data_IF_650083479832
#
_entry.id   IF_650083479832
#
_cell.length_a   1.000
_cell.length_b   1.000
_cell.length_c   1.000
_cell.angle_alpha   90.00
_cell.angle_beta   90.00
_cell.angle_gamma   90.00
#
_symmetry.space_group_name_H-M   'P 1'
#
loop_
_entity.id
_entity.type
_entity.pdbx_description
1 polymer ?
#
# COMPACT_ATOMS: atom_id res chain seq x y z
N UNK A 1 14.14 -20.71 -4.98
CA UNK A 1 14.66 -19.19 -5.42
C UNK A 1 13.95 -18.66 -4.29
N UNK A 2 14.62 -17.20 -3.44
CA UNK A 2 13.94 -16.51 -2.68
C UNK A 2 12.94 -15.46 -3.89
N UNK A 3 11.75 -14.95 -2.94
CA UNK A 3 10.68 -14.19 -4.14
C UNK A 3 11.41 -12.57 -3.68
N UNK A 4 11.53 -11.77 -4.32
CA UNK A 4 11.40 -10.54 -4.46
C UNK A 4 11.41 -9.67 -3.95
N UNK A 5 10.74 -8.82 -2.93
CA UNK A 5 9.85 -8.22 -2.26
C UNK A 5 10.37 -6.84 -2.17
N UNK A 6 9.79 -5.78 -2.71
CA UNK A 6 9.95 -4.34 -2.75
C UNK A 6 8.60 -3.48 -1.64
N UNK A 7 8.73 -3.16 -0.73
CA UNK A 7 7.66 -2.02 -0.07
C UNK A 7 7.46 -0.61 -0.55
N UNK A 8 6.14 -0.11 -0.62
CA UNK A 8 5.88 1.16 -0.63
C UNK A 8 4.99 1.36 0.30
N UNK A 9 5.61 3.00 1.10
CA UNK A 9 5.15 3.11 2.30
C UNK A 9 4.99 4.71 2.68
N UNK A 10 4.28 5.68 3.33
CA UNK A 10 4.16 6.62 3.54
C UNK A 10 4.30 7.29 4.61
N UNK A 11 3.59 6.32 5.82
CA UNK A 11 3.62 6.55 7.66
C UNK A 11 4.54 5.70 8.28
N UNK A 12 3.37 5.42 9.17
CA UNK A 12 3.84 4.75 10.25
C UNK A 12 4.47 3.53 9.97
N UNK A 13 4.05 2.51 8.98
CA UNK A 13 4.61 1.05 8.84
C UNK A 13 4.21 0.11 9.82
N UNK A 14 2.97 0.52 10.34
CA UNK A 14 2.49 -0.80 11.42
C UNK A 14 2.35 -2.64 10.34
N UNK A 15 2.02 -2.01 8.80
CA UNK A 15 1.62 -3.13 8.00
C UNK A 15 3.15 -3.79 7.61
N UNK A 16 3.91 -3.24 7.40
CA UNK A 16 5.37 -3.03 7.03
C UNK A 16 6.01 -3.72 8.20
N UNK A 17 5.68 -3.64 9.70
CA UNK A 17 5.94 -4.62 10.91
C UNK A 17 5.83 -5.51 10.49
N UNK A 18 4.10 -6.11 10.49
CA UNK A 18 3.63 -7.14 10.65
C UNK A 18 4.63 -8.07 9.59
N UNK A 19 4.65 -7.35 7.58
CA UNK A 19 5.02 -8.21 6.83
C UNK A 19 7.23 -9.07 7.22
N UNK A 20 7.72 -7.83 8.19
CA UNK A 20 8.97 -8.30 8.76
C UNK A 20 9.16 -9.28 9.84
N UNK A 21 8.14 -9.00 10.62
CA UNK A 21 8.38 -9.92 11.73
C UNK A 21 7.42 -11.11 10.98
N UNK A 22 6.61 -11.35 9.90
CA UNK A 22 6.33 -12.80 9.11
C UNK A 22 7.43 -13.24 8.91
N UNK A 23 8.14 -12.69 8.11
CA UNK A 23 9.21 -12.69 7.18
C UNK A 23 10.37 -13.55 7.91
N UNK A 24 10.47 -12.70 8.79
CA UNK A 24 11.64 -13.32 10.20
C UNK A 24 11.15 -14.40 10.60
N UNK A 25 9.86 -14.62 10.52
CA UNK A 25 9.17 -15.95 11.62
C UNK A 25 8.86 -17.25 10.43
N UNK A 26 9.45 -16.92 9.15
CA UNK A 26 9.09 -18.02 7.52
C UNK A 26 7.64 -18.11 7.54
N UNK A 27 6.93 -16.83 8.10
CA UNK A 27 5.31 -17.17 7.33
C UNK A 27 4.80 -17.00 6.21
N UNK A 28 5.51 -16.60 5.47
CA UNK A 28 5.51 -16.26 4.24
C UNK A 28 6.60 -17.54 3.19
N UNK A 29 6.24 -17.94 1.82
CA UNK A 29 7.17 -18.62 0.92
C UNK A 29 8.06 -17.59 1.04
N UNK A 30 9.70 -18.64 1.08
CA UNK A 30 11.20 -18.08 1.04
C UNK A 30 10.66 -16.51 0.45
N UNK A 31 11.14 -15.70 1.03
CA UNK A 31 10.88 -14.26 0.74
C UNK A 31 11.91 -13.17 1.32
N UNK A 32 12.57 -12.04 0.32
CA UNK A 32 13.20 -11.64 0.83
C UNK A 32 13.10 -10.14 0.61
N UNK A 33 12.56 -8.82 1.60
CA UNK A 33 12.35 -7.55 1.63
C UNK A 33 13.02 -7.21 1.08
N UNK A 34 13.32 -7.05 -0.06
CA UNK A 34 15.21 -6.25 -0.22
C UNK A 34 15.23 -4.78 -0.80
N UNK A 35 13.78 -3.75 -0.77
CA UNK A 35 13.65 -2.47 -0.76
C UNK A 35 12.43 -1.80 0.61
N UNK A 36 12.61 -1.19 1.39
CA UNK A 36 11.57 -0.38 1.51
C UNK A 36 11.73 1.15 1.23
N UNK A 37 10.45 1.90 0.12
CA UNK A 37 10.53 3.01 -0.43
C UNK A 37 9.51 3.81 0.42
N UNK A 38 9.99 5.07 0.36
CA UNK A 38 9.33 5.99 0.69
C UNK A 38 8.74 7.14 -0.09
N UNK A 39 7.66 7.63 -0.08
CA UNK A 39 7.58 8.97 -0.24
C UNK A 39 7.41 10.36 0.74
N UNK A 40 7.64 10.11 1.60
CA UNK A 40 7.68 10.98 3.11
C UNK A 40 9.23 10.51 4.01
N UNK A 41 10.28 11.68 4.04
CA UNK A 41 11.24 11.28 4.72
C UNK A 41 11.14 10.91 6.17
N UNK A 42 9.66 11.45 6.50
CA UNK A 42 9.81 11.11 8.36
C UNK A 42 8.56 9.97 8.79
N UNK A 43 8.66 9.25 7.66
CA UNK A 43 7.98 7.87 7.51
C UNK A 43 8.29 7.37 8.37
N UNK A 44 7.87 6.91 9.44
CA UNK A 44 8.23 5.97 10.83
C UNK A 44 8.28 4.13 10.40
N UNK A 45 7.90 4.14 8.85
CA UNK A 45 8.20 2.80 8.60
C UNK A 45 9.55 2.65 7.99
N UNK A 46 10.44 3.74 7.83
CA UNK A 46 11.79 3.79 7.15
C UNK A 46 12.48 3.22 8.47
N UNK A 47 12.25 3.88 9.65
CA UNK A 47 13.63 3.52 10.92
C UNK A 47 13.18 2.28 11.14
N UNK A 48 11.42 1.23 10.95
CA UNK A 48 11.40 -0.09 11.18
C UNK A 48 12.29 -1.01 10.44
N UNK A 49 12.28 -0.39 8.89
CA UNK A 49 13.33 -1.07 8.00
C UNK A 49 14.46 -1.39 8.22
N UNK A 50 15.30 -0.02 8.69
CA UNK A 50 16.64 -0.05 8.98
C UNK A 50 16.72 -0.75 10.45
N UNK A 51 16.03 -0.97 11.10
CA UNK A 51 15.89 -1.53 12.27
C UNK A 51 16.17 -3.17 11.99
N UNK A 52 15.23 -3.44 11.10
CA UNK A 52 15.68 -4.82 10.37
C UNK A 52 16.53 -4.91 9.45
N UNK A 53 17.64 -4.38 9.48
CA UNK A 53 18.76 -4.08 7.91
C UNK A 53 18.06 -4.12 7.35
N UNK A 54 17.13 -3.29 6.55
CA UNK A 54 16.41 -3.66 5.16
C UNK A 54 16.57 -2.91 4.34
N UNK A 55 17.13 -2.62 3.54
CA UNK A 55 17.71 -1.01 2.26
C UNK A 55 16.50 -0.36 2.63
N UNK A 56 16.44 1.17 2.49
CA UNK A 56 15.66 1.62 2.71
C UNK A 56 16.03 2.93 1.40
N UNK A 57 14.70 3.72 0.89
CA UNK A 57 14.84 4.81 -0.45
C UNK A 57 13.94 5.99 0.27
N UNK A 58 14.47 7.49 0.03
CA UNK A 58 13.42 8.49 0.02
C UNK A 58 13.08 8.59 -1.17
N UNK A 59 12.20 9.06 -1.47
CA UNK A 59 11.88 9.96 -2.61
C UNK A 59 10.34 10.58 -3.24
N UNK A 60 10.74 11.84 -2.69
CA UNK A 60 9.62 12.41 -2.89
C UNK A 60 9.21 13.30 -4.53
N UNK A 61 8.11 13.43 -4.43
CA UNK A 61 7.59 14.29 -5.62
C UNK A 61 7.94 15.66 -5.44
N UNK A 62 8.31 16.07 -4.38
CA UNK A 62 8.06 18.42 -4.18
C UNK A 62 9.26 18.29 -5.14
N UNK A 63 10.34 17.55 -5.40
CA UNK A 63 11.51 17.97 -6.15
C UNK A 63 11.26 17.96 -7.85
N UNK A 64 10.56 17.67 -8.52
CA UNK A 64 9.86 17.25 -9.63
C UNK A 64 8.68 18.69 -9.73
N UNK A 65 7.72 18.88 -8.69
CA UNK A 65 6.59 19.77 -8.88
C UNK A 65 7.44 21.08 -8.74
N UNK A 66 8.99 21.00 -8.33
CA UNK A 66 9.43 22.75 -8.32
C UNK A 66 10.20 22.74 -9.82
N UNK A 67 10.28 21.93 -10.78
CA UNK A 67 10.79 21.86 -12.12
C UNK A 67 10.20 22.42 -13.09
N UNK A 68 8.55 22.13 -12.60
CA UNK A 68 7.44 22.25 -13.30
C UNK A 68 6.39 23.61 -13.14
N UNK A 69 6.34 24.14 -14.11
CA UNK A 69 5.23 25.52 -13.75
C UNK A 69 3.76 24.85 -13.08
N UNK A 70 3.57 25.68 -12.00
CA UNK A 70 2.10 25.61 -11.03
C UNK A 70 0.65 25.79 -11.90
N UNK A 71 0.78 24.72 -13.26
CA UNK A 71 -0.12 24.67 -13.85
C UNK A 71 -0.77 23.52 -13.78
N UNK A 72 -1.52 22.93 -14.43
CA UNK A 72 -2.48 21.40 -14.51
C UNK A 72 -1.73 20.50 -14.88
N UNK A 73 -1.17 20.91 -16.75
CA UNK A 73 -0.20 20.37 -17.49
C UNK A 73 1.10 20.22 -16.31
N UNK A 74 1.52 21.08 -15.56
CA UNK A 74 3.33 21.07 -14.89
C UNK A 74 3.05 20.11 -14.15
N UNK A 75 1.85 19.89 -12.92
CA UNK A 75 1.50 18.90 -11.87
C UNK A 75 1.74 18.01 -12.97
N UNK A 76 0.72 17.63 -14.00
CA UNK A 76 0.59 15.97 -14.40
C UNK A 76 2.55 15.57 -14.58
N UNK A 77 2.98 16.66 -15.42
CA UNK A 77 4.23 16.12 -15.84
C UNK A 77 5.03 16.11 -14.72
N UNK A 78 5.49 16.57 -13.83
CA UNK A 78 5.74 16.33 -12.25
C UNK A 78 5.40 15.13 -12.05
N UNK A 79 4.67 14.85 -11.98
CA UNK A 79 3.91 13.14 -11.31
C UNK A 79 4.44 12.44 -12.33
N UNK A 80 4.13 12.56 -13.54
CA UNK A 80 4.80 10.96 -14.28
C UNK A 80 6.19 11.14 -14.38
N UNK A 81 6.87 12.32 -13.83
CA UNK A 81 8.54 12.20 -14.40
C UNK A 81 8.88 11.32 -13.19
N UNK A 82 8.38 12.04 -11.42
CA UNK A 82 8.40 11.20 -10.26
C UNK A 82 7.66 9.40 -10.69
N UNK A 83 7.05 9.24 -10.90
CA UNK A 83 6.65 8.02 -11.43
C UNK A 83 7.42 7.10 -12.01
N UNK A 84 8.01 7.49 -13.57
CA UNK A 84 9.20 6.98 -14.01
C UNK A 84 10.19 6.76 -13.22
N UNK A 85 11.03 7.82 -12.98
CA UNK A 85 11.96 7.89 -11.78
C UNK A 85 11.54 6.58 -10.51
N UNK A 86 10.33 6.42 -9.74
CA UNK A 86 10.05 5.51 -9.07
C UNK A 86 10.02 3.96 -9.90
N UNK A 87 9.57 3.98 -10.82
CA UNK A 87 9.85 2.49 -11.30
C UNK A 87 10.81 2.36 -11.67
N UNK A 88 12.18 3.03 -12.41
CA UNK A 88 13.50 2.66 -12.25
C UNK A 88 13.93 2.62 -11.21
N UNK A 89 13.81 3.16 -9.78
CA UNK A 89 14.41 2.72 -8.48
C UNK A 89 13.90 1.45 -7.52
N UNK A 90 12.26 1.21 -8.35
CA UNK A 90 11.98 -0.21 -7.79
C UNK A 90 12.24 -1.16 -8.53
N UNK A 91 12.81 -1.60 -9.95
CA UNK A 91 13.50 -2.37 -10.81
C UNK A 91 14.82 -2.35 -10.89
N UNK A 92 15.16 -1.46 -10.20
CA UNK A 92 17.27 -1.77 -10.13
C UNK A 92 17.21 -2.74 -9.02
N UNK A 93 16.08 -3.13 -8.41
CA UNK A 93 16.23 -4.09 -6.94
C UNK A 93 15.37 -5.53 -7.65
N UNK A 94 14.75 -5.31 -8.76
CA UNK A 94 14.72 -6.70 -9.77
C UNK A 94 13.80 -7.12 -8.74
N UNK A 95 12.21 -6.60 -7.98
CA UNK A 95 11.31 -7.42 -7.36
C UNK A 95 10.66 -8.18 -8.29
N UNK A 96 10.20 -9.63 -7.47
CA UNK A 96 8.85 -10.37 -8.74
C UNK A 96 7.83 -9.32 -7.95
N UNK A 97 7.55 -9.17 -6.63
CA UNK A 97 6.23 -8.22 -5.69
C UNK A 97 6.55 -7.17 -5.33
N UNK A 98 5.59 -6.16 -5.71
CA UNK A 98 5.33 -4.72 -4.96
C UNK A 98 4.70 -4.62 -3.85
N UNK A 99 4.47 -3.97 -2.79
CA UNK A 99 3.43 -3.79 -2.16
C UNK A 99 3.23 -3.01 -1.67
N UNK A 100 2.05 -2.00 -2.14
CA UNK A 100 1.89 -0.88 -1.11
C UNK A 100 1.07 -0.75 -0.57
N UNK A 101 1.89 -0.52 1.35
CA UNK A 101 1.39 -0.67 2.57
C UNK A 101 1.47 0.51 3.39
N UNK A 102 -0.10 1.21 2.79
CA UNK A 102 -0.16 2.56 3.31
C UNK A 102 0.56 3.74 2.63
N UNK A 103 0.93 3.44 0.87
CA UNK A 103 1.58 4.33 0.22
C UNK A 103 0.50 5.42 -0.27
N UNK A 104 0.46 6.80 0.26
CA UNK A 104 -0.36 7.83 -0.33
C UNK A 104 -0.02 8.30 -1.30
N UNK A 105 -0.44 7.65 -2.70
CA UNK A 105 0.36 8.19 -3.99
C UNK A 105 -0.40 7.52 -4.98
N UNK A 106 -1.49 8.20 -5.86
CA UNK A 106 -1.33 7.20 -7.05
C UNK A 106 -0.66 6.80 -8.13
N UNK A 107 -0.60 6.12 -8.32
CA UNK A 107 1.12 5.46 -9.25
C UNK A 107 -0.16 5.22 -10.83
N UNK A 108 1.07 6.28 -11.49
CA UNK A 108 0.74 6.64 -13.06
C UNK A 108 0.96 5.10 -13.58
N UNK A 109 0.56 5.02 -15.45
CA UNK A 109 1.19 4.41 -16.45
C UNK A 109 2.48 4.43 -16.28
N UNK A 110 3.94 5.49 -15.97
CA UNK A 110 4.78 5.64 -16.26
C UNK A 110 5.56 5.11 -15.15
N UNK A 111 4.55 4.79 -13.87
CA UNK A 111 5.26 3.71 -12.91
C UNK A 111 4.48 2.19 -13.18
N UNK A 112 3.18 1.61 -13.60
CA UNK A 112 2.84 0.24 -13.95
C UNK A 112 3.07 -0.22 -15.23
N UNK A 113 3.22 0.62 -16.17
CA UNK A 113 3.73 0.22 -17.81
C UNK A 113 5.07 -0.83 -17.45
N UNK A 114 6.00 -0.08 -17.10
CA UNK A 114 7.15 -0.98 -17.30
C UNK A 114 7.66 -1.77 -16.22
N UNK A 115 6.73 -2.11 -14.98
CA UNK A 115 6.86 -2.87 -13.70
C UNK A 115 5.97 -4.12 -14.54
N UNK A 116 4.84 -4.12 -15.53
CA UNK A 116 4.16 -5.26 -16.24
C UNK A 116 4.88 -5.77 -17.01
N UNK A 117 5.34 -4.78 -17.92
CA UNK A 117 6.67 -5.30 -18.81
C UNK A 117 7.79 -6.20 -18.17
N UNK A 118 7.99 -6.02 -17.04
CA UNK A 118 9.12 -6.61 -15.98
C UNK A 118 8.56 -8.12 -15.65
N UNK A 119 7.11 -8.27 -15.38
CA UNK A 119 6.25 -9.12 -14.89
C UNK A 119 6.53 -9.37 -13.05
N UNK A 120 5.92 -8.41 -12.75
CA UNK A 120 6.13 -7.63 -11.19
C UNK A 120 4.72 -7.16 -10.79
N UNK A 121 4.44 -8.38 -9.99
CA UNK A 121 3.02 -8.85 -9.35
C UNK A 121 2.84 -7.51 -8.29
N UNK A 122 2.17 -6.19 -8.29
CA UNK A 122 1.70 -5.10 -8.05
C UNK A 122 0.58 -5.40 -6.81
N UNK A 123 0.13 -5.28 -5.55
CA UNK A 123 -0.60 -5.17 -4.55
C UNK A 123 -0.60 -4.34 -3.79
N UNK A 124 -2.01 -3.60 -3.59
CA UNK A 124 -2.43 -2.64 -2.79
C UNK A 124 -3.52 -3.27 -1.23
N UNK A 125 -3.03 -2.78 -0.40
CA UNK A 125 -3.88 -3.08 0.81
C UNK A 125 -5.04 -1.57 0.71
N UNK A 126 -6.24 -1.89 0.75
CA UNK A 126 -7.09 -0.30 1.06
C UNK A 126 -8.26 -1.07 1.55
N UNK A 127 -8.14 -0.52 2.80
CA UNK A 127 -9.27 -0.56 4.26
C UNK A 127 -10.84 -0.19 3.85
N UNK A 128 -11.08 -0.62 2.63
CA UNK A 128 -12.47 -1.10 2.25
C UNK A 128 -12.83 -2.28 1.49
N UNK A 129 -14.61 -2.73 1.84
CA UNK A 129 -14.40 -3.62 0.74
C UNK A 129 -14.50 -3.13 -0.89
N UNK A 130 -14.73 -4.13 -2.07
CA UNK A 130 -14.53 -3.96 -2.70
C UNK A 130 -15.89 -2.67 -3.69
N UNK A 131 -15.05 -1.38 -4.75
CA UNK A 131 -15.89 -0.79 -4.92
C UNK A 131 -16.30 0.14 -3.87
N UNK A 132 -16.30 0.10 -2.22
CA UNK A 132 -16.66 0.87 -1.39
C UNK A 132 -15.31 1.93 -0.81
N UNK A 133 -15.71 2.92 -0.93
CA UNK A 133 -14.64 4.15 -0.08
C UNK A 133 -13.81 3.98 -0.83
N UNK A 134 -13.63 4.02 -2.23
CA UNK A 134 -12.33 4.02 -3.21
C UNK A 134 -11.40 5.37 -2.83
N UNK A 135 -10.35 5.48 -2.48
CA UNK A 135 -9.46 6.50 -2.61
C UNK A 135 -8.89 7.12 -0.96
N UNK A 136 -8.64 8.21 -0.83
CA UNK A 136 -8.36 8.69 0.87
C UNK A 136 -9.37 8.55 2.14
N UNK A 137 -8.79 8.52 2.79
CA UNK A 137 -9.97 8.46 4.23
C UNK A 137 -10.50 7.52 4.81
N UNK A 138 -10.35 6.16 3.82
CA UNK A 138 -11.84 5.12 3.72
C UNK A 138 -11.67 4.83 4.82
N UNK A 139 -11.13 4.34 6.10
CA UNK A 139 -11.89 4.02 7.14
C UNK A 139 -12.80 5.69 7.88
N UNK A 140 -12.53 6.45 7.82
CA UNK A 140 -12.85 7.80 8.70
C UNK A 140 -14.40 7.69 7.36
N UNK A 141 -14.39 8.08 6.56
CA UNK A 141 -15.73 7.61 5.15
C UNK A 141 -16.53 6.85 5.81
N UNK A 142 -16.06 5.71 5.59
CA UNK A 142 -17.09 4.18 6.44
C UNK A 142 -17.61 4.27 7.85
N UNK A 143 -16.56 4.97 8.90
CA UNK A 143 -17.31 5.37 10.35
C UNK A 143 -18.11 6.55 10.07
N UNK A 144 -18.34 7.30 9.14
CA UNK A 144 -19.04 8.45 9.39
C UNK A 144 -20.65 8.21 8.52
N UNK A 145 -20.36 7.36 7.82
CA UNK A 145 -21.45 6.39 6.98
C UNK A 145 -22.10 5.34 7.68
N UNK A 146 -21.24 4.60 8.59
CA UNK A 146 -22.10 3.87 9.84
C UNK A 146 -22.92 4.99 10.88
N UNK A 147 -22.36 5.74 11.34
CA UNK A 147 -23.32 6.90 12.06
C UNK A 147 -24.50 6.97 11.42
N UNK A 148 -24.40 7.66 10.37
CA UNK A 148 -25.36 7.65 9.47
C UNK A 148 -26.97 6.90 9.37
N UNK A 149 -26.03 5.38 9.98
CA UNK A 149 -27.22 4.28 9.52
C UNK A 149 -26.85 3.94 8.47
N UNK A 150 -25.90 4.08 7.02
CA UNK A 150 -26.21 3.91 6.15
C UNK A 150 -25.28 2.57 5.73
N UNK A 151 -25.15 2.00 6.83
CA UNK A 151 -23.77 0.94 6.60
C UNK A 151 -23.58 -0.07 7.78
N UNK A 152 -23.80 -1.26 7.93
CA UNK A 152 -23.16 -1.76 8.58
C UNK A 152 -22.50 -2.78 8.99
N UNK A 153 -21.43 -2.47 7.56
CA UNK A 153 -20.23 -2.94 8.12
C UNK A 153 -19.13 -2.23 6.82
N UNK A 154 -17.66 -2.67 7.21
CA UNK A 154 -17.39 -2.01 6.10
C UNK A 154 -15.80 -3.18 5.86
N UNK A 155 -14.54 -3.24 5.61
CA UNK A 155 -13.74 -4.18 5.21
C UNK A 155 -12.33 -3.37 4.92
N UNK A 156 -11.87 -4.86 4.74
CA UNK A 156 -9.73 -4.62 4.25
C UNK A 156 -10.08 -5.44 3.37
N UNK A 157 -9.39 -4.97 1.75
CA UNK A 157 -8.77 -5.58 1.01
C UNK A 157 -7.20 -5.76 0.33
N UNK A 158 -6.72 -6.83 0.21
CA UNK A 158 -5.38 -6.53 -0.72
C UNK A 158 -5.89 -7.00 -2.01
N UNK A 159 -5.60 -5.85 -3.21
CA UNK A 159 -6.07 -6.33 -4.54
C UNK A 159 -4.41 -6.03 -5.63
N UNK A 160 -4.95 -6.71 -6.64
CA UNK A 160 -3.85 -5.80 -7.73
C UNK A 160 -4.03 -4.32 -8.50
N UNK A 161 -2.96 -4.10 -8.03
CA UNK A 161 -2.97 -2.17 -8.19
C UNK A 161 -3.02 -2.19 -10.07
N UNK A 162 -4.17 -1.69 -9.99
CA UNK A 162 -4.28 -0.82 -11.43
C UNK A 162 -4.14 0.59 -11.81
N UNK A 163 -4.12 1.30 -12.80
CA UNK A 163 -4.79 2.59 -13.11
C UNK A 163 -5.92 3.17 -12.51
N UNK A 164 -6.79 2.44 -12.10
CA UNK A 164 -7.94 2.76 -11.43
C UNK A 164 -8.22 2.32 -10.22
N UNK A 165 -8.17 3.66 -9.33
CA UNK A 165 -7.90 3.96 -7.96
C UNK A 165 -8.79 2.43 -6.90
N UNK A 166 -8.17 2.02 -6.61
CA UNK A 166 -8.87 0.57 -5.86
C UNK A 166 -9.56 0.22 -6.45
N UNK A 167 -9.59 -0.75 -7.70
CA UNK A 167 -10.62 -1.00 -8.56
C UNK A 167 -9.64 -2.39 -9.39
N UNK A 168 -8.48 -2.16 -8.55
CA UNK A 168 -7.85 -4.07 -9.66
C UNK A 168 -8.62 -5.11 -8.78
N UNK A 169 -8.24 -6.39 -9.63
CA UNK A 169 -8.92 -7.94 -8.91
C UNK A 169 -8.64 -7.67 -7.35
N UNK A 170 -9.51 -7.94 -6.39
CA UNK A 170 -9.28 -8.48 -5.18
C UNK A 170 -8.75 -9.89 -5.13
N UNK A 171 -7.49 -9.94 -4.01
CA UNK A 171 -7.09 -11.45 -4.15
C UNK A 171 -7.27 -11.76 -2.58
N UNK A 172 -7.67 -10.96 -1.70
CA UNK A 172 -8.20 -11.02 0.05
C UNK A 172 -9.18 -9.94 0.34
N UNK A 173 -10.26 -10.56 0.70
CA UNK A 173 -11.06 -9.03 1.06
C UNK A 173 -11.96 -10.05 2.46
N UNK A 174 -11.57 -8.97 3.67
CA UNK A 174 -11.96 -9.59 4.87
C UNK A 174 -13.12 -8.71 5.51
N UNK A 175 -14.17 -8.58 5.65
CA UNK A 175 -15.34 -7.84 6.54
C UNK A 175 -15.24 -7.34 7.91
N UNK A 176 -15.52 -6.45 8.11
CA UNK A 176 -15.32 -6.03 9.09
C UNK A 176 -16.82 -5.52 9.82
N UNK A 177 -17.52 -6.02 10.38
CA UNK A 177 -18.74 -5.07 11.03
C UNK A 177 -18.67 -4.35 11.95
N UNK A 178 -19.33 -3.37 11.42
CA UNK A 178 -19.89 -2.29 13.20
C UNK A 178 -20.73 -2.98 14.20
N UNK A 179 -20.75 -2.67 15.54
CA UNK A 179 -21.68 -2.86 16.31
C UNK A 179 -23.00 -2.25 16.53
N UNK A 180 -23.81 -2.22 15.96
CA UNK A 180 -24.96 -1.81 16.34
C UNK A 180 -25.35 -1.44 17.75
N UNK A 181 -25.69 -0.26 18.04
CA UNK A 181 -25.67 0.47 19.10
C UNK A 181 -24.86 1.02 19.91
N UNK A 182 -23.51 0.87 19.90
CA UNK A 182 -21.89 1.12 20.36
C UNK A 182 -22.11 2.55 19.84
N UNK A 183 -21.54 3.59 20.21
CA UNK A 183 -21.14 4.69 19.73
C UNK A 183 -19.31 4.39 19.79
N UNK A 184 -18.64 3.73 18.39
CA UNK A 184 -17.22 3.55 18.86
C UNK A 184 -16.34 4.70 18.21
N UNK A 185 -15.43 5.26 19.16
CA UNK A 185 -14.79 6.34 18.44
C UNK A 185 -13.70 6.05 17.09
N UNK A 186 -13.73 7.02 16.58
CA UNK A 186 -13.26 6.93 15.09
C UNK A 186 -11.45 6.29 15.56
N UNK A 187 -10.92 6.53 16.50
CA UNK A 187 -9.39 6.25 16.78
C UNK A 187 -9.36 4.79 17.56
N UNK A 188 -10.27 4.21 17.96
CA UNK A 188 -10.68 3.09 18.36
C UNK A 188 -10.93 2.05 17.36
N UNK A 189 -11.95 2.44 16.65
CA UNK A 189 -12.46 1.71 15.13
C UNK A 189 -11.17 1.69 14.03
N UNK A 190 -10.31 2.48 13.87
CA UNK A 190 -9.11 2.71 12.81
C UNK A 190 -7.87 1.56 13.69
N UNK A 191 -7.99 1.95 15.05
CA UNK A 191 -7.07 0.56 15.57
C UNK A 191 -7.70 -0.97 15.14
N UNK A 192 -8.98 -1.34 14.86
CA UNK A 192 -9.57 -2.56 15.03
C UNK A 192 -9.38 -2.65 13.62
N UNK A 193 -9.59 -1.91 12.79
CA UNK A 193 -9.14 -2.09 11.34
C UNK A 193 -7.72 -2.09 11.01
N UNK A 194 -6.93 -1.85 11.56
CA UNK A 194 -5.06 -2.07 11.54
C UNK A 194 -4.96 -3.39 11.97
N UNK A 195 -5.78 -3.84 12.93
CA UNK A 195 -5.69 -5.37 13.66
C UNK A 195 -6.10 -6.40 12.70
N UNK A 196 -6.95 -6.24 11.73
CA UNK A 196 -7.45 -6.95 10.71
C UNK A 196 -6.38 -7.09 9.26
N UNK A 197 -6.18 -5.70 9.38
CA UNK A 197 -5.33 -5.68 8.08
C UNK A 197 -3.56 -6.21 8.31
N UNK A 198 -3.10 -6.89 9.38
CA UNK A 198 -2.15 -7.27 9.69
C UNK A 198 -2.35 -8.64 9.28
N UNK A 199 -3.31 -9.17 9.12
CA UNK A 199 -3.46 -10.89 8.79
C UNK A 199 -3.58 -10.88 7.68
N UNK A 200 -4.86 -10.03 7.02
CA UNK A 200 -5.30 -9.82 5.20
C UNK A 200 -3.67 -9.07 4.42
N UNK A 201 -2.64 -8.69 5.23
CA UNK A 201 -1.85 -8.51 4.36
C UNK A 201 -1.16 -9.37 4.00
N UNK A 202 -0.70 -10.38 5.29
CA UNK A 202 0.17 -11.54 5.39
C UNK A 202 -0.66 -12.61 4.52
N UNK A 203 -2.00 -13.06 3.98
CA UNK A 203 -2.39 -14.06 3.33
C UNK A 203 -2.83 -13.27 1.86
N UNK A 204 -2.33 -12.08 1.78
CA UNK A 204 -2.84 -11.79 0.45
C UNK A 204 -1.13 -10.81 -0.12
N UNK A 205 0.28 -11.33 0.41
CA UNK A 205 1.11 -11.59 0.09
C UNK A 205 1.85 -12.78 -0.31
N UNK A 206 1.42 -13.63 0.37
CA UNK A 206 1.37 -14.90 0.09
C UNK A 206 0.78 -15.93 -1.36
N UNK A 207 -0.69 -15.19 -1.00
CA UNK A 207 -1.48 -15.12 -3.02
C UNK A 207 -0.48 -14.23 -3.72
N UNK A 208 -0.06 -13.36 -4.00
CA UNK A 208 1.04 -12.96 -4.78
C UNK A 208 2.20 -13.46 -4.88
N UNK A 209 2.98 -13.62 -4.10
CA UNK A 209 4.39 -14.42 -3.91
C UNK A 209 4.26 -16.11 -4.74
N UNK A 210 2.92 -16.54 -4.50
CA UNK A 210 2.71 -17.83 -5.10
C UNK A 210 2.46 -17.65 -6.45
N UNK A 211 1.89 -16.58 -6.77
CA UNK A 211 1.93 -16.54 -8.72
C UNK A 211 2.75 -15.85 -9.51
N UNK A 212 4.08 -15.89 -8.56
CA UNK A 212 5.27 -15.45 -9.70
C UNK A 212 5.77 -16.53 -9.20
#
# INVERSE_FOLDING_TARGET
>A
MTTRLSVLISGNGSNLQAVIDAVAAQQLPATTIVRVLSNRKDAYGLERARVASIPTTYHNLVKYKKQHPATEDGVRAAREEYDAELARLVLADQPAVVACLGFMHVLSPRFLGPLEEAGVVIINLHPALPGAFNGVNAIERAHTAWKAGEISKTGVMIHKVISEVDMGTPLVVREIPFVAGEDEDVHVFEKKVHAVEWGVVIEGLRMAIESV
#
